data_IF_560656593656
#
_entry.id   IF_560656593656
#
_cell.length_a   1.000
_cell.length_b   1.000
_cell.length_c   1.000
_cell.angle_alpha   90.00
_cell.angle_beta   90.00
_cell.angle_gamma   90.00
#
_symmetry.space_group_name_H-M   'P 1'
#
loop_
_entity.id
_entity.type
_entity.pdbx_description
1 polymer ?
#
# COMPACT_ATOMS: atom_id res chain seq x y z
N UNK A 1 8.62 20.83 22.93
CA UNK A 1 9.19 20.19 21.39
C UNK A 1 8.46 20.18 20.66
N UNK A 2 8.47 20.89 19.34
CA UNK A 2 7.67 21.24 17.87
C UNK A 2 7.41 19.71 17.63
N UNK A 3 5.88 19.40 17.54
CA UNK A 3 5.56 17.84 16.66
C UNK A 3 4.63 17.99 15.76
N UNK A 4 5.39 17.11 14.62
CA UNK A 4 4.37 17.14 13.55
C UNK A 4 3.13 16.50 13.86
N UNK A 5 2.50 17.52 13.63
CA UNK A 5 0.72 16.96 13.61
C UNK A 5 0.41 15.99 12.49
N UNK A 6 -0.11 15.10 13.00
CA UNK A 6 -0.50 13.78 12.13
C UNK A 6 -2.33 13.51 11.77
N UNK A 7 -2.66 14.18 12.72
CA UNK A 7 -4.19 14.10 12.62
C UNK A 7 -4.88 13.44 11.28
N UNK A 8 -4.45 14.72 10.42
CA UNK A 8 -4.97 14.36 9.03
C UNK A 8 -4.70 12.83 8.47
N UNK A 9 -3.52 12.71 9.08
CA UNK A 9 -2.94 11.53 7.57
C UNK A 9 -3.93 9.94 8.71
N UNK A 10 -3.95 10.25 10.09
CA UNK A 10 -4.59 9.14 11.19
C UNK A 10 -5.89 9.01 10.59
N UNK A 11 -6.51 9.80 10.08
CA UNK A 11 -8.02 10.08 10.36
C UNK A 11 -8.25 9.42 8.45
N UNK A 12 -7.34 9.92 7.69
CA UNK A 12 -7.63 9.90 6.08
C UNK A 12 -7.07 8.05 6.10
N UNK A 13 -6.15 7.21 6.89
CA UNK A 13 -6.13 5.97 7.01
C UNK A 13 -7.25 5.03 7.76
N UNK A 14 -7.56 5.53 8.71
CA UNK A 14 -9.19 5.16 9.12
C UNK A 14 -10.31 5.13 8.25
N UNK A 15 -10.50 6.22 7.13
CA UNK A 15 -11.53 6.09 6.52
C UNK A 15 -11.00 5.74 5.11
N UNK A 16 -9.99 5.25 4.92
CA UNK A 16 -9.03 4.57 3.80
C UNK A 16 -10.13 3.22 3.39
N UNK A 17 -11.00 3.69 2.07
CA UNK A 17 -11.47 1.94 2.13
C UNK A 17 -11.40 2.01 0.58
N UNK A 18 -10.15 1.00 -0.22
CA UNK A 18 -9.42 0.76 -1.10
C UNK A 18 -10.35 -0.36 -2.08
N UNK A 19 -10.22 -0.84 -2.65
CA UNK A 19 -10.46 -1.87 -3.96
C UNK A 19 -12.02 -2.08 -3.38
N UNK A 20 -12.85 -1.29 -3.15
CA UNK A 20 -14.24 -1.85 -3.38
C UNK A 20 -14.56 -2.54 -5.02
N UNK A 21 -14.53 -1.55 -6.21
CA UNK A 21 -15.07 -1.82 -6.95
C UNK A 21 -14.29 -2.79 -7.88
N UNK A 22 -13.02 -3.32 -7.52
CA UNK A 22 -12.23 -5.02 -7.28
C UNK A 22 -12.98 -5.77 -6.65
N UNK A 23 -13.51 -5.26 -5.24
CA UNK A 23 -14.25 -6.10 -4.78
C UNK A 23 -15.84 -6.97 -5.35
N UNK A 24 -16.19 -6.09 -5.80
CA UNK A 24 -17.09 -6.27 -6.51
C UNK A 24 -17.37 -7.32 -7.38
N UNK A 25 -16.53 -6.93 -8.62
CA UNK A 25 -16.28 -7.49 -9.55
C UNK A 25 -15.67 -9.14 -9.27
N UNK A 26 -14.75 -9.19 -8.08
CA UNK A 26 -14.18 -10.54 -7.69
C UNK A 26 -15.78 -11.53 -7.19
N UNK A 27 -16.71 -10.89 -6.35
CA UNK A 27 -17.89 -11.32 -5.97
C UNK A 27 -18.51 -11.69 -7.16
N UNK A 28 -18.45 -11.16 -8.10
CA UNK A 28 -19.71 -11.48 -9.39
C UNK A 28 -18.54 -12.81 -9.88
N UNK A 29 -17.56 -13.22 -10.21
CA UNK A 29 -16.86 -14.15 -10.37
C UNK A 29 -16.68 -15.17 -9.81
N UNK A 30 -16.59 -14.91 -8.54
CA UNK A 30 -16.90 -15.94 -7.23
C UNK A 30 -18.39 -16.52 -7.31
N UNK A 31 -19.39 -15.61 -7.59
CA UNK A 31 -20.74 -16.76 -7.58
C UNK A 31 -20.81 -17.38 -9.44
N UNK A 32 -20.15 -17.18 -10.43
CA UNK A 32 -20.14 -17.89 -11.81
C UNK A 32 -19.21 -19.24 -11.35
N UNK A 33 -18.13 -19.12 -10.35
CA UNK A 33 -17.01 -19.92 -10.22
C UNK A 33 -17.71 -21.05 -9.77
N UNK A 34 -18.84 -20.43 -8.50
CA UNK A 34 -19.74 -21.92 -7.75
C UNK A 34 -20.37 -22.90 -8.68
N UNK A 35 -21.29 -21.96 -9.61
CA UNK A 35 -21.92 -22.65 -10.28
C UNK A 35 -21.35 -23.68 -11.65
N UNK A 36 -19.84 -23.75 -11.51
CA UNK A 36 -19.06 -24.42 -12.27
C UNK A 36 -18.45 -25.80 -11.33
N UNK A 37 -18.29 -25.18 -10.51
CA UNK A 37 -17.27 -26.44 -9.13
C UNK A 37 -18.70 -27.34 -8.60
N UNK A 38 -19.87 -26.62 -8.61
CA UNK A 38 -21.58 -27.34 -8.21
C UNK A 38 -21.04 -28.58 -9.55
N UNK A 39 -21.28 -28.28 -10.63
CA UNK A 39 -21.30 -29.08 -11.65
C UNK A 39 -20.19 -30.14 -11.69
N UNK A 40 -18.91 -29.46 -11.37
CA UNK A 40 -17.50 -30.40 -11.23
C UNK A 40 -18.27 -31.49 -10.38
N UNK A 41 -18.08 -31.10 -8.95
CA UNK A 41 -18.70 -31.99 -8.17
C UNK A 41 -19.77 -33.05 -8.34
N UNK A 42 -20.99 -32.96 -9.43
CA UNK A 42 -22.16 -33.65 -9.56
C UNK A 42 -21.83 -34.35 -10.68
N UNK A 43 -21.10 -34.57 -11.52
CA UNK A 43 -20.31 -35.13 -12.66
C UNK A 43 -19.43 -36.11 -11.68
N UNK A 44 -18.74 -35.72 -11.10
CA UNK A 44 -17.45 -36.74 -9.63
C UNK A 44 -18.43 -37.88 -9.22
N UNK A 45 -19.39 -37.04 -8.67
CA UNK A 45 -20.79 -38.31 -8.11
C UNK A 45 -21.45 -38.98 -8.91
N UNK A 46 -21.70 -38.71 -10.05
CA UNK A 46 -22.11 -39.47 -10.92
C UNK A 46 -21.24 -40.83 -11.44
N UNK A 47 -20.15 -40.03 -11.56
CA UNK A 47 -18.63 -41.30 -11.96
C UNK A 47 -18.48 -42.07 -10.84
N UNK A 48 -18.72 -41.93 -9.76
CA UNK A 48 -18.38 -43.00 -8.83
C UNK A 48 -19.51 -43.98 -8.54
N UNK A 49 -20.55 -43.11 -8.68
CA UNK A 49 -22.05 -44.40 -9.08
C UNK A 49 -22.09 -45.17 -9.95
N UNK A 50 -21.47 -44.36 -11.22
CA UNK A 50 -21.56 -45.49 -12.28
C UNK A 50 -20.53 -46.78 -12.10
N UNK A 51 -19.18 -46.07 -11.55
CA UNK A 51 -18.41 -47.08 -11.34
C UNK A 51 -18.56 -48.50 -10.55
N UNK A 52 -19.04 -48.06 -9.16
CA UNK A 52 -19.66 -48.95 -8.37
C UNK A 52 -20.86 -49.72 -8.81
N UNK A 53 -21.98 -49.21 -10.04
CA UNK A 53 -22.94 -50.18 -10.69
C UNK A 53 -22.24 -50.87 -11.46
N UNK A 54 -21.17 -50.32 -12.22
CA UNK A 54 -20.26 -51.06 -13.59
C UNK A 54 -19.39 -52.17 -12.73
N UNK A 55 -19.13 -52.15 -11.66
CA UNK A 55 -18.34 -53.16 -10.57
C UNK A 55 -19.42 -53.93 -10.01
N UNK A 56 -20.23 -53.75 -9.69
CA UNK A 56 -21.67 -54.94 -9.39
C UNK A 56 -22.24 -55.83 -10.72
N UNK A 57 -22.49 -55.23 -11.41
CA UNK A 57 -23.00 -55.86 -12.83
C UNK A 57 -22.38 -56.70 -13.56
N UNK A 58 -20.57 -56.37 -13.58
CA UNK A 58 -19.83 -57.09 -13.69
C UNK A 58 -19.65 -58.48 -13.38
N UNK A 59 -19.90 -58.56 -11.60
CA UNK A 59 -20.02 -59.53 -10.90
C UNK A 59 -20.94 -60.35 -11.37
N UNK A 60 -22.30 -60.00 -11.49
CA UNK A 60 -23.14 -60.24 -11.32
C UNK A 60 -23.70 -61.00 -12.79
N UNK A 61 -22.92 -60.74 -13.91
CA UNK A 61 -22.40 -61.12 -15.46
C UNK A 61 -22.00 -62.21 -15.25
N UNK A 62 -20.94 -62.73 -14.32
CA UNK A 62 -20.20 -63.37 -14.05
C UNK A 62 -20.88 -64.58 -13.40
N UNK A 63 -22.04 -64.79 -12.77
CA UNK A 63 -22.64 -65.61 -12.43
C UNK A 63 -23.95 -65.73 -13.20
N UNK A 64 -24.10 -64.84 -14.14
CA UNK A 64 -25.35 -65.76 -15.01
C UNK A 64 -24.84 -66.35 -16.24
N UNK A 65 -23.54 -66.75 -16.71
CA UNK A 65 -23.02 -67.55 -17.78
C UNK A 65 -23.88 -68.60 -17.86
N UNK A 66 -25.01 -69.36 -17.06
CA UNK A 66 -25.62 -70.64 -17.70
C UNK A 66 -27.24 -69.55 -18.15
N UNK A 67 -27.46 -68.40 -18.06
CA UNK A 67 -28.88 -67.95 -18.69
C UNK A 67 -28.11 -66.96 -19.25
N UNK A 68 -27.94 -67.16 -20.74
CA UNK A 68 -27.83 -66.54 -21.83
C UNK A 68 -28.79 -65.10 -22.19
N UNK A 69 -30.18 -65.25 -21.63
CA UNK A 69 -30.76 -64.10 -21.91
C UNK A 69 -30.77 -63.00 -20.76
N UNK A 70 -30.03 -63.26 -19.44
CA UNK A 70 -29.48 -63.13 -18.13
C UNK A 70 -28.05 -62.13 -18.97
N UNK A 71 -27.52 -62.63 -19.30
CA UNK A 71 -25.68 -62.46 -19.90
C UNK A 71 -25.95 -61.56 -20.79
N UNK A 72 -26.80 -61.33 -21.91
CA UNK A 72 -27.19 -60.13 -22.63
C UNK A 72 -27.53 -59.27 -21.99
N UNK A 73 -28.53 -58.62 -20.96
CA UNK A 73 -29.20 -57.99 -20.71
C UNK A 73 -27.83 -57.18 -20.09
N UNK A 74 -26.88 -57.91 -18.80
CA UNK A 74 -26.03 -57.74 -17.99
C UNK A 74 -25.16 -56.84 -18.68
N UNK A 75 -24.58 -57.29 -20.17
CA UNK A 75 -23.53 -57.28 -21.10
C UNK A 75 -24.12 -55.73 -21.82
N UNK A 76 -25.26 -55.62 -22.00
CA UNK A 76 -26.23 -54.21 -22.45
C UNK A 76 -26.03 -53.17 -21.79
N UNK A 77 -26.09 -53.63 -20.48
CA UNK A 77 -26.05 -52.47 -19.46
C UNK A 77 -24.49 -51.68 -19.05
N UNK A 78 -23.45 -52.58 -19.13
CA UNK A 78 -21.93 -52.34 -18.87
C UNK A 78 -21.41 -51.40 -20.36
N UNK A 79 -22.33 -52.10 -21.85
CA UNK A 79 -22.21 -51.25 -22.58
C UNK A 79 -22.60 -49.67 -22.48
N UNK A 80 -23.55 -49.17 -21.66
CA UNK A 80 -24.41 -48.13 -21.54
C UNK A 80 -23.59 -47.49 -20.39
N UNK A 81 -23.20 -48.16 -19.52
CA UNK A 81 -22.08 -47.66 -18.47
C UNK A 81 -21.14 -47.02 -19.13
N UNK A 82 -20.32 -47.92 -20.01
CA UNK A 82 -18.84 -47.29 -20.61
C UNK A 82 -19.29 -46.02 -21.39
N UNK A 83 -20.49 -45.98 -22.34
CA UNK A 83 -20.64 -45.13 -22.76
C UNK A 83 -21.01 -43.48 -22.09
N UNK A 84 -21.51 -44.12 -20.71
CA UNK A 84 -21.96 -43.02 -19.96
C UNK A 84 -20.59 -42.16 -19.45
N UNK A 85 -19.46 -43.12 -19.19
CA UNK A 85 -18.33 -42.77 -18.67
C UNK A 85 -17.06 -41.59 -19.28
N UNK A 86 -17.59 -42.45 -20.87
CA UNK A 86 -17.20 -41.51 -21.89
C UNK A 86 -17.70 -40.20 -21.93
N UNK A 87 -18.81 -40.21 -21.85
CA UNK A 87 -19.73 -39.22 -21.94
C UNK A 87 -19.29 -38.19 -21.22
N UNK A 88 -19.41 -37.97 -19.70
CA UNK A 88 -19.01 -37.66 -18.63
C UNK A 88 -17.66 -37.30 -18.63
N UNK A 89 -16.48 -37.89 -19.05
CA UNK A 89 -15.08 -37.75 -19.27
C UNK A 89 -15.14 -36.27 -19.84
N UNK A 90 -16.03 -36.62 -21.27
CA UNK A 90 -16.17 -35.49 -22.54
C UNK A 90 -16.31 -34.02 -21.65
N UNK A 91 -17.39 -34.48 -20.53
CA UNK A 91 -17.71 -33.06 -20.28
C UNK A 91 -17.25 -32.09 -18.82
N UNK A 92 -16.31 -33.30 -18.23
CA UNK A 92 -15.25 -32.88 -17.24
C UNK A 92 -14.19 -32.21 -18.40
N UNK A 93 -13.94 -32.26 -18.99
CA UNK A 93 -12.85 -31.71 -20.10
C UNK A 93 -13.54 -30.07 -20.44
N UNK A 94 -14.67 -30.45 -20.94
CA UNK A 94 -15.18 -29.25 -21.29
C UNK A 94 -15.17 -28.22 -20.42
N UNK A 95 -15.94 -28.55 -19.29
CA UNK A 95 -15.76 -27.89 -17.68
C UNK A 95 -14.27 -27.28 -17.60
N UNK A 96 -13.52 -27.86 -17.76
CA UNK A 96 -11.93 -27.30 -17.50
C UNK A 96 -11.70 -25.91 -18.31
N UNK A 97 -12.42 -26.05 -20.07
CA UNK A 97 -12.35 -25.25 -20.94
C UNK A 97 -13.25 -23.88 -20.49
N UNK A 98 -14.63 -24.07 -19.58
CA UNK A 98 -15.66 -23.43 -19.01
C UNK A 98 -14.68 -22.64 -17.90
N UNK A 99 -13.90 -22.80 -17.16
CA UNK A 99 -13.41 -22.31 -16.07
C UNK A 99 -12.19 -21.40 -16.74
N UNK A 100 -12.13 -22.11 -18.24
CA UNK A 100 -10.69 -20.87 -18.72
C UNK A 100 -11.31 -19.79 -19.04
N UNK A 101 -12.36 -20.40 -19.64
CA UNK A 101 -13.23 -18.82 -20.38
C UNK A 101 -13.84 -18.14 -19.53
N UNK A 102 -13.66 -18.54 -18.43
CA UNK A 102 -14.27 -17.44 -17.65
C UNK A 102 -13.41 -16.82 -16.69
N UNK A 103 -12.27 -17.32 -16.35
CA UNK A 103 -11.27 -16.25 -16.18
C UNK A 103 -10.47 -15.42 -17.07
N UNK A 104 -10.58 -15.89 -18.42
CA UNK A 104 -10.32 -14.88 -19.82
C UNK A 104 -11.55 -14.16 -19.45
N UNK A 105 -12.69 -13.96 -19.38
CA UNK A 105 -13.67 -12.75 -19.47
C UNK A 105 -13.32 -12.04 -18.14
N UNK A 106 -13.52 -12.35 -17.24
CA UNK A 106 -13.13 -11.57 -16.09
C UNK A 106 -11.71 -11.07 -16.04
N UNK A 107 -10.69 -11.31 -16.26
CA UNK A 107 -9.51 -10.76 -16.24
C UNK A 107 -9.07 -9.34 -16.78
N UNK A 108 -9.63 -8.88 -17.97
CA UNK A 108 -9.92 -7.51 -18.50
C UNK A 108 -10.61 -6.57 -17.61
N UNK A 109 -11.52 -7.24 -17.08
CA UNK A 109 -12.34 -6.08 -16.14
C UNK A 109 -12.01 -5.86 -14.69
N UNK A 110 -10.89 -7.24 -14.20
CA UNK A 110 -10.58 -6.94 -12.72
C UNK A 110 -9.40 -6.28 -13.33
N UNK A 111 -8.18 -6.65 -14.03
CA UNK A 111 -7.19 -5.36 -14.67
C UNK A 111 -7.36 -3.81 -14.73
N UNK A 112 -9.13 -3.57 -15.30
CA UNK A 112 -9.11 -1.99 -15.48
C UNK A 112 -9.75 -1.73 -14.07
N UNK A 113 -10.30 -2.91 -13.50
CA UNK A 113 -10.99 -2.24 -12.22
C UNK A 113 -9.97 -1.74 -11.05
N UNK A 114 -8.89 -3.06 -11.12
CA UNK A 114 -7.70 -2.99 -9.82
C UNK A 114 -6.68 -1.42 -10.53
N UNK A 115 -6.62 -1.25 -11.50
CA UNK A 115 -6.24 -0.48 -12.05
C UNK A 115 -6.57 0.83 -11.50
N UNK A 116 -7.70 1.26 -11.89
CA UNK A 116 -8.43 2.02 -11.21
C UNK A 116 -8.26 2.32 -9.58
N UNK A 117 -8.65 1.58 -8.68
CA UNK A 117 -9.04 1.34 -7.48
C UNK A 117 -7.26 1.62 -6.94
N UNK A 118 -6.36 0.96 -7.88
CA UNK A 118 -4.66 1.43 -6.97
C UNK A 118 -4.41 2.94 -7.21
N UNK A 119 -5.02 3.96 -8.03
CA UNK A 119 -4.89 5.04 -8.29
C UNK A 119 -4.89 5.94 -7.68
N UNK A 120 -5.99 5.25 -6.58
CA UNK A 120 -6.44 6.10 -5.08
C UNK A 120 -5.28 6.23 -4.16
N UNK A 121 -4.31 5.79 -4.31
CA UNK A 121 -3.00 5.33 -3.32
C UNK A 121 -2.07 7.02 -3.57
N UNK A 122 -2.69 7.85 -4.86
CA UNK A 122 -1.58 8.59 -5.45
C UNK A 122 -2.50 10.09 -4.71
N UNK A 123 -3.39 9.63 -3.93
CA UNK A 123 -4.43 11.04 -2.91
C UNK A 123 -3.32 11.67 -2.58
N UNK A 124 -2.09 10.47 -1.68
CA UNK A 124 -1.74 11.24 -0.77
C UNK A 124 -0.07 11.55 -1.61
N UNK A 125 0.10 13.19 -1.91
CA UNK A 125 0.54 14.00 -2.19
C UNK A 125 1.82 13.96 -1.41
N UNK A 126 2.80 12.43 -1.78
CA UNK A 126 3.92 12.10 -0.96
C UNK A 126 5.15 13.56 -0.59
N UNK A 127 5.16 14.27 -2.01
CA UNK A 127 6.00 14.92 -2.26
C UNK A 127 5.49 16.40 -1.58
N UNK A 128 4.55 17.08 -1.43
CA UNK A 128 4.09 18.18 -1.08
C UNK A 128 3.59 17.96 0.55
N UNK A 129 3.61 16.96 0.88
CA UNK A 129 4.10 16.51 2.30
C UNK A 129 4.91 16.55 3.04
N UNK A 130 6.31 16.10 2.04
CA UNK A 130 7.77 16.07 2.68
C UNK A 130 8.10 17.81 2.42
N UNK A 131 7.70 18.66 1.24
CA UNK A 131 8.14 20.08 1.16
C UNK A 131 7.46 20.92 2.65
N UNK A 132 6.13 20.36 2.59
CA UNK A 132 5.34 21.75 3.67
C UNK A 132 6.18 21.01 5.20
N UNK A 133 6.63 19.93 5.39
CA UNK A 133 7.51 19.50 6.79
C UNK A 133 8.81 20.14 6.54
N UNK A 134 9.77 20.05 5.50
CA UNK A 134 11.26 20.87 5.72
C UNK A 134 10.29 22.41 5.64
N UNK A 135 9.50 23.28 5.08
CA UNK A 135 9.01 24.55 5.17
C UNK A 135 9.17 24.78 6.58
N UNK A 136 8.18 24.29 7.15
CA UNK A 136 7.58 24.49 8.25
C UNK A 136 8.53 24.57 9.56
N UNK A 137 9.49 23.26 9.10
CA UNK A 137 10.59 23.26 9.86
C UNK A 137 11.79 24.21 10.30
N UNK A 138 12.20 24.55 8.47
CA UNK A 138 12.99 25.46 8.63
C UNK A 138 12.32 26.82 9.18
N UNK A 139 11.49 27.43 8.45
CA UNK A 139 10.60 28.16 8.94
C UNK A 139 10.43 28.74 10.36
N UNK A 140 10.23 27.74 11.24
CA UNK A 140 10.10 27.71 12.74
C UNK A 140 11.58 27.94 13.11
N UNK A 141 12.66 27.86 12.72
CA UNK A 141 14.49 27.59 13.17
C UNK A 141 14.06 29.15 13.11
N UNK A 142 14.32 29.59 11.79
CA UNK A 142 14.33 30.98 11.21
C UNK A 142 13.55 32.29 12.11
N UNK A 143 12.23 31.91 12.27
CA UNK A 143 11.41 32.73 13.30
C UNK A 143 11.86 32.91 14.45
N UNK A 144 12.34 32.25 14.73
CA UNK A 144 12.82 31.98 16.43
C UNK A 144 14.30 32.54 16.33
N UNK A 145 14.80 32.17 15.25
CA UNK A 145 16.71 33.12 15.38
C UNK A 145 16.56 34.55 14.93
N UNK A 146 15.40 35.22 13.87
CA UNK A 146 14.98 36.28 14.23
C UNK A 146 14.16 36.94 15.18
N UNK A 147 13.85 36.18 16.06
CA UNK A 147 12.84 36.80 17.11
C UNK A 147 14.10 37.15 18.15
N UNK A 148 15.21 36.03 18.41
CA UNK A 148 16.22 36.32 19.35
C UNK A 148 17.34 37.63 18.60
N UNK A 149 17.15 37.47 17.15
CA UNK A 149 18.19 39.08 17.01
C UNK A 149 16.93 40.32 16.97
N UNK A 150 16.00 40.70 17.05
CA UNK A 150 14.87 41.25 17.05
C UNK A 150 15.11 41.78 18.49
N UNK A 151 15.04 40.87 19.32
CA UNK A 151 15.17 41.22 21.19
C UNK A 151 16.79 41.67 21.58
N UNK A 152 17.31 40.90 20.40
CA UNK A 152 18.83 41.66 20.94
C UNK A 152 19.49 43.36 20.22
N UNK A 153 18.84 43.07 18.91
CA UNK A 153 19.43 44.74 18.08
C UNK A 153 19.29 45.68 19.19
N UNK A 154 17.89 46.27 20.07
CA UNK A 154 17.85 47.34 20.72
C UNK A 154 18.57 47.14 21.53
N UNK A 155 19.39 46.52 22.40
CA UNK A 155 20.44 45.99 23.29
C UNK A 155 21.62 46.72 23.31
N UNK A 156 22.20 46.55 21.78
CA UNK A 156 23.34 46.52 21.00
C UNK A 156 23.67 48.41 20.76
N UNK A 157 22.69 49.06 20.96
CA UNK A 157 22.93 50.44 20.82
C UNK A 157 23.54 51.16 22.53
N UNK A 158 22.88 50.16 23.60
CA UNK A 158 23.76 50.82 24.47
C UNK A 158 25.27 49.78 25.17
N UNK A 159 24.70 48.28 24.64
CA UNK A 159 26.16 47.35 24.64
C UNK A 159 27.32 48.39 23.68
N UNK A 160 27.36 48.50 22.56
CA UNK A 160 28.38 49.29 22.23
C UNK A 160 29.22 50.54 22.97
N UNK A 161 28.80 51.40 24.15
CA UNK A 161 29.46 52.44 24.21
C UNK A 161 30.71 51.15 25.21
N UNK A 162 30.45 50.28 25.48
CA UNK A 162 31.04 48.98 26.33
C UNK A 162 32.01 48.31 25.54
N UNK A 163 31.38 47.60 24.28
CA UNK A 163 32.40 46.95 23.21
C UNK A 163 33.36 47.92 22.60
N UNK A 164 32.98 49.31 22.63
CA UNK A 164 34.22 50.39 21.80
C UNK A 164 35.13 50.52 22.72
N UNK A 165 35.31 50.67 24.10
CA UNK A 165 36.02 51.06 25.23
C UNK A 165 37.18 49.46 25.20
N UNK A 166 38.34 49.79 24.19
CA UNK A 166 39.14 48.71 24.33
C UNK A 166 39.81 48.29 25.81
N UNK A 167 39.27 49.75 26.62
CA UNK A 167 40.90 48.99 28.33
C UNK A 167 39.54 48.40 29.04
N UNK A 168 38.31 48.08 29.01
CA UNK A 168 37.38 47.65 29.44
C UNK A 168 37.21 46.40 28.42
N UNK A 169 37.08 45.87 27.11
CA UNK A 169 37.38 44.78 26.31
C UNK A 169 38.96 43.80 26.84
N UNK A 170 39.64 44.49 26.91
CA UNK A 170 41.05 44.00 27.53
C UNK A 170 41.16 43.26 28.74
N UNK A 171 40.27 44.44 29.78
CA UNK A 171 40.09 43.52 31.20
C UNK A 171 39.58 42.59 31.57
N UNK A 172 37.81 42.31 30.52
CA UNK A 172 37.16 41.39 30.38
C UNK A 172 37.38 40.48 29.32
N UNK A 173 38.00 40.19 28.63
CA UNK A 173 37.38 39.25 27.51
C UNK A 173 36.60 38.23 27.91
N UNK A 174 36.10 37.69 28.94
CA UNK A 174 35.14 36.82 28.96
C UNK A 174 33.89 37.46 28.27
N UNK A 175 33.69 38.92 28.56
CA UNK A 175 32.26 39.33 28.33
C UNK A 175 33.12 39.65 26.65
N UNK A 176 33.94 40.11 26.15
CA UNK A 176 34.17 40.15 24.98
C UNK A 176 33.90 39.11 23.70
N UNK A 177 33.97 37.79 24.71
CA UNK A 177 33.62 36.46 24.35
C UNK A 177 32.24 36.27 23.72
N UNK A 178 31.49 37.17 24.43
CA UNK A 178 29.43 37.04 24.35
C UNK A 178 29.15 38.26 23.10
N UNK A 179 30.10 38.56 22.21
CA UNK A 179 29.98 39.26 21.26
C UNK A 179 30.51 38.89 20.05
N UNK A 180 31.45 37.81 20.05
CA UNK A 180 31.73 37.57 18.87
C UNK A 180 30.96 36.86 18.21
N UNK A 181 31.38 36.83 16.51
CA UNK A 181 30.32 36.64 15.72
C UNK A 181 29.89 35.64 15.48
N UNK A 182 28.74 35.11 15.58
CA UNK A 182 27.59 34.24 15.72
C UNK A 182 27.61 33.56 16.97
N UNK A 183 27.25 34.78 18.15
CA UNK A 183 27.18 34.53 19.76
C UNK A 183 25.67 34.05 19.36
N UNK A 184 24.94 34.68 18.91
CA UNK A 184 23.12 34.83 18.79
C UNK A 184 22.95 34.04 17.70
N UNK A 185 23.37 33.47 16.83
CA UNK A 185 22.97 32.20 16.28
C UNK A 185 22.59 30.74 17.25
N UNK A 186 21.57 29.99 16.62
CA UNK A 186 21.13 29.07 16.86
C UNK A 186 21.92 27.86 16.73
N UNK A 187 22.58 27.17 17.91
CA UNK A 187 23.61 25.81 17.71
C UNK A 187 22.60 24.87 16.99
N UNK A 188 23.35 24.57 16.23
CA UNK A 188 23.48 22.74 15.45
C UNK A 188 24.50 22.11 15.29
N UNK A 189 24.32 20.97 15.81
CA UNK A 189 25.23 19.89 15.38
C UNK A 189 24.73 18.35 14.75
N UNK A 190 25.06 18.21 13.64
CA UNK A 190 24.64 17.26 12.57
C UNK A 190 25.76 16.11 13.70
N UNK A 191 25.39 15.18 14.26
CA UNK A 191 25.58 13.88 14.56
C UNK A 191 24.94 12.72 13.95
N UNK A 192 23.56 12.71 13.28
CA UNK A 192 22.99 12.04 12.63
C UNK A 192 23.36 12.06 11.08
N UNK A 193 23.03 11.15 10.03
CA UNK A 193 22.81 11.38 8.76
C UNK A 193 20.88 12.51 8.68
N UNK A 194 21.58 13.98 8.02
CA UNK A 194 20.14 14.78 7.87
C UNK A 194 19.54 14.65 6.86
N UNK A 195 18.19 14.54 7.11
CA UNK A 195 17.21 14.68 5.56
C UNK A 195 16.91 15.83 5.06
N UNK A 196 17.40 16.95 5.47
CA UNK A 196 17.37 18.41 5.20
C UNK A 196 18.92 18.54 5.10
N UNK A 197 19.54 19.32 4.18
CA UNK A 197 20.66 19.70 4.03
C UNK A 197 21.21 20.85 5.21
N UNK A 198 22.65 20.50 5.67
CA UNK A 198 23.26 20.90 6.69
C UNK A 198 23.08 22.51 6.55
N UNK A 199 23.29 23.12 4.88
CA UNK A 199 23.10 24.81 4.68
C UNK A 199 21.92 25.06 4.90
N UNK A 200 20.71 24.69 4.20
CA UNK A 200 20.05 24.96 4.84
C UNK A 200 19.65 25.14 6.06
N UNK A 201 19.65 24.58 7.63
CA UNK A 201 19.95 24.59 8.55
C UNK A 201 20.68 25.60 9.28
N UNK A 202 21.49 25.68 8.70
CA UNK A 202 22.55 26.63 9.41
C UNK A 202 22.32 28.11 8.60
N UNK A 203 21.86 28.50 7.25
CA UNK A 203 21.12 29.34 6.99
C UNK A 203 20.09 29.94 7.96
N UNK A 204 19.22 28.96 8.82
CA UNK A 204 17.80 29.11 9.35
C UNK A 204 18.39 29.71 10.81
N UNK A 205 19.39 28.70 11.37
CA UNK A 205 20.28 29.08 12.31
C UNK A 205 20.57 30.75 12.79
N UNK A 206 20.95 31.17 10.99
CA UNK A 206 21.24 32.50 10.83
C UNK A 206 19.96 33.45 10.88
N UNK A 207 18.87 33.37 11.08
CA UNK A 207 17.55 33.72 10.52
C UNK A 207 17.21 33.80 9.14
N UNK A 208 17.91 33.53 8.54
CA UNK A 208 17.59 33.48 6.66
C UNK A 208 17.02 32.44 6.25
N UNK A 209 15.97 32.28 5.42
CA UNK A 209 14.99 31.67 5.17
C UNK A 209 15.84 31.23 3.48
N UNK A 210 16.37 30.04 3.49
CA UNK A 210 16.66 29.40 1.73
C UNK A 210 16.13 29.02 0.73
N UNK A 211 16.32 29.96 0.09
CA UNK A 211 15.68 30.08 -1.36
C UNK A 211 15.02 28.84 -2.34
N UNK A 212 15.65 27.86 -2.03
CA UNK A 212 15.34 26.39 -2.36
C UNK A 212 14.20 25.95 -1.70
N UNK A 213 13.74 26.17 0.00
CA UNK A 213 12.59 26.23 0.72
C UNK A 213 11.69 26.53 0.43
N UNK A 214 10.61 26.13 -0.82
CA UNK A 214 9.31 26.82 -0.90
C UNK A 214 8.27 26.49 -0.47
N UNK A 215 7.71 27.63 0.01
CA UNK A 215 6.20 27.18 0.50
C UNK A 215 5.01 26.72 -0.13
N UNK A 216 4.77 25.31 0.49
CA UNK A 216 3.90 24.50 -0.72
C UNK A 216 2.48 25.39 -0.58
N UNK A 217 2.01 25.31 -2.11
CA UNK A 217 0.70 25.89 -2.49
C UNK A 217 -0.82 25.82 -1.40
N UNK A 218 -0.84 25.04 -0.60
CA UNK A 218 -1.45 24.96 0.18
C UNK A 218 -1.55 24.83 1.80
N UNK A 219 -0.51 25.73 2.16
CA UNK A 219 0.23 26.30 3.44
C UNK A 219 -0.77 27.26 3.65
N UNK A 220 -2.33 27.19 3.75
CA UNK A 220 -2.52 28.74 4.81
C UNK A 220 -2.34 28.84 5.90
#
# INVERSE_FOLDING_TARGET
>A
MLRIDRTAIDTAIEEMELFTATKEVLASYEAEKEVLEKREEALNERLAKLSTQHSQTLMDREFATENVSEYILLSQQLTKFNEEVQLINSLQEQLKDDFTALKQKYAPTIQATYGKDLKTKDKLHVNDMVDSVRYELIKAITDYAREVRNQQAPLMDTMSEFLDDETVMESNRGFQRLFEFDATNLHYSESQKAVIDRMHIFSACSGNMPSEIRKPKDVK
#
